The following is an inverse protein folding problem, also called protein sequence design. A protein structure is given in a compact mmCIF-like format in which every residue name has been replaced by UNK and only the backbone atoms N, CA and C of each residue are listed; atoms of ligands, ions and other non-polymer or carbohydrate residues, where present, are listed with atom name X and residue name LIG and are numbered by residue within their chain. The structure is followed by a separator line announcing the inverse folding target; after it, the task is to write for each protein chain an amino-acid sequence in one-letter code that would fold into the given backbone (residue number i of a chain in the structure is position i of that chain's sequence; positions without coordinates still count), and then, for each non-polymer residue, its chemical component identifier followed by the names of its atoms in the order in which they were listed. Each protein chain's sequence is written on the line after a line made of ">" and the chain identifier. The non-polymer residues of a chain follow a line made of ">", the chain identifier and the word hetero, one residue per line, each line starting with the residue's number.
data_IF_342048699109
#
_entry.id   IF_342048699109
#
_cell.length_a   1.000
_cell.length_b   1.000
_cell.length_c   1.000
_cell.angle_alpha   90.00
_cell.angle_beta   90.00
_cell.angle_gamma   90.00
#
_symmetry.space_group_name_H-M   'P 1'
#
loop_
_entity.id
_entity.type
_entity.pdbx_description
1 polymer ?
#
# COMPACT_ATOMS: atom_id res chain seq x y z
N UNK A 1 -14.68 16.14 -1.30
CA UNK A 1 -15.94 15.98 -0.08
C UNK A 1 -15.11 14.57 0.69
N UNK A 2 -15.09 13.97 -0.15
CA UNK A 2 -14.48 12.63 0.83
C UNK A 2 -12.65 13.68 1.58
N UNK A 3 -12.05 14.21 1.40
CA UNK A 3 -11.34 14.97 1.37
C UNK A 3 -11.50 15.77 2.82
N UNK A 4 -12.27 16.55 2.85
CA UNK A 4 -13.19 17.43 3.64
C UNK A 4 -13.54 16.71 4.74
N UNK A 5 -14.00 15.28 4.36
CA UNK A 5 -14.90 14.76 6.01
C UNK A 5 -13.77 13.73 6.22
N UNK A 6 -12.50 13.14 5.62
CA UNK A 6 -11.26 12.36 6.08
C UNK A 6 -10.78 13.34 7.35
N UNK A 7 -11.06 14.43 7.85
CA UNK A 7 -10.08 15.18 9.08
C UNK A 7 -8.81 15.51 8.67
N UNK A 8 -8.18 14.82 7.52
CA UNK A 8 -6.61 14.45 6.97
C UNK A 8 -6.17 15.97 6.45
N UNK A 9 -5.37 16.52 6.99
CA UNK A 9 -4.65 17.84 6.36
C UNK A 9 -5.04 17.77 5.05
N UNK A 10 -5.10 18.69 4.20
CA UNK A 10 -4.98 18.47 2.73
C UNK A 10 -3.50 18.30 2.02
N UNK A 11 -2.61 19.03 2.74
CA UNK A 11 -1.24 19.00 2.46
C UNK A 11 0.12 17.86 2.69
N UNK A 12 -0.89 16.70 3.15
CA UNK A 12 -0.43 15.32 3.52
C UNK A 12 -0.97 14.76 2.60
N UNK A 13 -2.34 14.71 1.98
CA UNK A 13 -2.55 13.85 1.20
C UNK A 13 -1.78 14.40 -0.21
N UNK A 14 -2.01 15.64 -0.33
CA UNK A 14 -1.49 15.97 -1.55
C UNK A 14 0.11 16.07 -1.77
N UNK A 15 1.23 15.24 -0.67
CA UNK A 15 2.59 14.64 -1.00
C UNK A 15 2.32 13.77 -2.08
N UNK A 16 1.64 13.23 -1.86
CA UNK A 16 1.37 11.58 -2.94
C UNK A 16 1.25 12.67 -4.34
N UNK A 17 0.92 13.41 -4.41
CA UNK A 17 0.68 14.12 -6.06
C UNK A 17 2.08 14.64 -6.07
N UNK A 18 3.03 15.03 -5.34
CA UNK A 18 4.32 15.74 -5.92
C UNK A 18 5.61 14.28 -6.30
N UNK A 19 4.71 13.18 -5.78
CA UNK A 19 6.12 12.36 -5.72
C UNK A 19 5.73 11.47 -7.34
N UNK A 20 4.32 11.58 -7.86
CA UNK A 20 3.75 11.55 -9.31
C UNK A 20 3.67 12.84 -10.30
N UNK A 21 4.38 13.53 -9.88
CA UNK A 21 4.05 14.74 -10.70
C UNK A 21 5.18 14.87 -11.98
N UNK A 22 5.99 14.23 -12.22
CA UNK A 22 6.40 13.99 -13.54
C UNK A 22 5.52 13.13 -14.34
N UNK A 23 4.86 12.04 -13.65
CA UNK A 23 3.95 11.38 -14.27
C UNK A 23 2.73 11.60 -14.84
N UNK A 24 2.34 12.88 -14.13
CA UNK A 24 1.01 13.97 -14.49
C UNK A 24 1.37 14.29 -15.65
N UNK A 25 2.77 15.46 -15.45
CA UNK A 25 3.24 16.27 -16.72
C UNK A 25 3.27 15.35 -17.62
N UNK A 26 4.29 14.18 -17.46
CA UNK A 26 4.49 12.99 -19.04
C UNK A 26 2.99 12.81 -19.85
N UNK A 27 2.25 12.72 -19.23
CA UNK A 27 0.72 11.96 -19.93
C UNK A 27 -0.18 13.18 -20.07
N UNK A 28 0.10 14.25 -19.88
CA UNK A 28 -0.43 15.23 -20.23
C UNK A 28 0.50 15.58 -21.46
N UNK A 29 1.38 16.17 -21.41
CA UNK A 29 2.61 16.29 -22.62
C UNK A 29 2.34 15.10 -24.17
N UNK A 30 2.18 13.84 -23.27
CA UNK A 30 2.28 12.68 -24.34
C UNK A 30 0.89 12.37 -25.23
N UNK A 31 -0.26 12.65 -24.76
CA UNK A 31 -1.65 13.19 -24.92
C UNK A 31 -1.84 14.35 -26.01
N UNK A 32 -1.32 15.14 -25.37
CA UNK A 32 -1.36 17.00 -26.38
C UNK A 32 -0.44 16.87 -27.03
N UNK A 33 0.49 16.27 -27.22
CA UNK A 33 1.70 16.16 -28.55
C UNK A 33 1.21 15.08 -29.80
N UNK A 34 1.02 15.68 -30.45
CA UNK A 34 0.71 14.82 -32.02
C UNK A 34 1.81 15.53 -32.95
N UNK A 35 2.74 14.51 -33.56
CA UNK A 35 3.52 14.43 -35.03
C UNK A 35 2.43 14.70 -36.26
N UNK A 36 1.25 14.24 -36.46
CA UNK A 36 0.23 13.81 -37.55
C UNK A 36 -0.53 15.73 -37.03
N UNK A 37 -0.97 16.06 -38.63
CA UNK A 37 -1.70 17.56 -39.07
C UNK A 37 -3.01 17.01 -37.98
N UNK A 38 -2.86 17.72 -36.91
CA UNK A 38 -4.48 17.58 -36.09
C UNK A 38 -5.24 18.59 -36.64
N UNK A 39 -6.76 18.07 -36.63
CA UNK A 39 -7.61 18.57 -37.42
C UNK A 39 -8.35 19.72 -36.69
N UNK A 40 -7.76 19.87 -35.41
CA UNK A 40 -8.49 21.35 -34.66
C UNK A 40 -7.12 21.40 -34.12
N UNK A 41 -5.93 22.27 -34.29
CA UNK A 41 -5.32 22.77 -33.65
C UNK A 41 -5.12 23.67 -32.97
N UNK A 42 -5.36 24.00 -31.29
CA UNK A 42 -4.90 25.59 -30.68
C UNK A 42 -3.63 26.32 -30.76
N UNK A 43 -2.79 25.46 -31.02
CA UNK A 43 -1.24 26.18 -31.39
C UNK A 43 -0.43 25.51 -32.23
N UNK A 44 0.40 25.77 -32.94
CA UNK A 44 1.41 25.27 -34.11
C UNK A 44 2.64 25.53 -33.60
N UNK A 45 3.40 24.77 -32.94
CA UNK A 45 5.24 25.15 -33.13
C UNK A 45 5.51 23.64 -34.02
N UNK A 46 5.78 24.49 -34.96
CA UNK A 46 6.37 23.93 -36.06
C UNK A 46 5.60 22.17 -36.22
N UNK A 47 6.46 21.37 -36.34
CA UNK A 47 5.84 20.26 -36.91
C UNK A 47 5.33 18.87 -35.47
N UNK A 48 4.89 20.48 -34.60
CA UNK A 48 4.42 19.75 -33.45
C UNK A 48 2.99 20.23 -33.10
N UNK A 49 1.88 19.66 -33.38
CA UNK A 49 0.45 20.41 -33.08
C UNK A 49 0.14 20.08 -31.31
N UNK A 50 -0.57 21.19 -31.13
CA UNK A 50 -1.09 20.79 -29.97
C UNK A 50 -2.76 20.62 -30.55
N UNK A 51 -3.18 19.20 -29.65
CA UNK A 51 -4.36 18.78 -30.46
C UNK A 51 -5.01 19.42 -29.18
N UNK A 52 -6.32 19.99 -28.94
CA UNK A 52 -7.21 20.23 -28.68
C UNK A 52 -7.95 19.19 -27.51
N UNK A 53 -8.31 17.69 -28.39
CA UNK A 53 -8.98 16.99 -28.02
C UNK A 53 -7.83 15.96 -26.98
N UNK A 54 -6.73 16.54 -27.49
CA UNK A 54 -5.47 15.52 -26.94
C UNK A 54 -5.31 16.07 -25.29
N UNK A 55 -5.10 17.72 -25.50
CA UNK A 55 -5.41 18.09 -24.52
C UNK A 55 -6.18 17.68 -23.33
N UNK A 56 -7.29 17.67 -23.69
CA UNK A 56 -8.73 17.09 -22.90
C UNK A 56 -8.65 15.90 -22.37
N UNK A 57 -7.92 15.16 -23.16
CA UNK A 57 -7.94 13.58 -23.28
C UNK A 57 -6.61 13.28 -21.83
N UNK A 58 -5.46 14.11 -22.04
CA UNK A 58 -3.82 14.19 -20.92
C UNK A 58 -4.96 14.66 -19.72
N UNK A 59 -5.41 16.01 -19.69
CA UNK A 59 -6.03 16.62 -18.42
C UNK A 59 -7.46 15.21 -17.65
N UNK A 60 -8.01 14.29 -18.27
CA UNK A 60 -8.63 13.42 -18.30
C UNK A 60 -7.95 12.18 -17.31
N UNK A 61 -6.59 12.15 -18.19
CA UNK A 61 -5.79 10.75 -17.46
C UNK A 61 -5.18 11.60 -15.92
N UNK A 62 -4.60 12.64 -16.33
CA UNK A 62 -4.14 13.44 -14.98
C UNK A 62 -4.91 13.44 -13.51
N UNK A 63 -6.08 13.90 -13.68
CA UNK A 63 -7.46 13.89 -13.02
C UNK A 63 -7.51 12.50 -12.33
N UNK A 64 -7.68 11.49 -13.09
CA UNK A 64 -7.93 10.00 -12.91
C UNK A 64 -7.10 9.42 -11.84
N UNK A 65 -5.40 9.79 -12.40
CA UNK A 65 -4.08 9.62 -12.08
C UNK A 65 -4.15 10.15 -10.32
N UNK A 66 -4.89 11.67 -10.17
CA UNK A 66 -4.23 12.60 -8.94
C UNK A 66 -5.81 11.48 -8.09
N UNK A 67 -7.16 11.21 -8.61
CA UNK A 67 -7.63 10.52 -7.80
C UNK A 67 -7.27 9.29 -7.23
N UNK A 68 -6.77 8.49 -8.21
CA UNK A 68 -6.30 7.10 -7.72
C UNK A 68 -5.46 7.47 -6.69
N UNK A 69 -4.06 8.35 -6.65
CA UNK A 69 -3.34 8.71 -5.95
C UNK A 69 -3.47 9.27 -4.30
N UNK A 70 -4.60 10.32 -4.21
CA UNK A 70 -5.09 10.80 -3.53
C UNK A 70 -6.01 10.08 -2.67
N UNK A 71 -6.57 8.98 -3.14
CA UNK A 71 -7.82 7.57 -2.44
C UNK A 71 -7.00 6.61 -1.81
N UNK A 72 -6.13 6.12 -1.79
CA UNK A 72 -5.06 5.55 -1.13
C UNK A 72 -4.20 5.79 -0.54
N UNK A 73 -3.51 7.33 -0.46
CA UNK A 73 -3.13 7.89 0.36
C UNK A 73 -3.85 8.16 1.36
N UNK A 74 -5.05 8.70 1.31
CA UNK A 74 -6.28 8.64 2.16
C UNK A 74 -6.43 7.04 3.25
N UNK A 75 -6.67 6.21 2.02
CA UNK A 75 -6.83 4.45 2.98
C UNK A 75 -5.49 4.26 4.02
N UNK A 76 -4.32 4.63 3.63
CA UNK A 76 -3.23 4.49 4.32
C UNK A 76 -3.63 5.45 5.54
N UNK A 77 -3.80 6.77 5.66
CA UNK A 77 -3.23 7.24 6.69
C UNK A 77 -4.29 7.24 7.52
N UNK A 78 -5.79 6.90 6.95
CA UNK A 78 -7.11 6.55 8.28
C UNK A 78 -6.90 5.72 8.84
N UNK A 79 -6.08 3.88 8.09
CA UNK A 79 -6.83 2.93 8.68
C UNK A 79 -5.12 2.19 8.89
N UNK A 80 -5.37 1.50 9.96
CA UNK A 80 -4.19 0.80 10.74
C UNK A 80 -3.78 -0.17 9.83
N UNK A 81 -2.36 -0.96 9.38
CA UNK A 81 -1.97 -2.23 9.49
C UNK A 81 -3.04 -3.40 9.68
N UNK A 82 -3.00 -3.27 10.81
CA UNK A 82 -3.50 -4.60 11.76
C UNK A 82 -5.10 -4.56 11.11
N UNK A 83 -5.85 -3.41 10.88
CA UNK A 83 -7.27 -3.53 10.39
C UNK A 83 -7.59 -3.80 9.03
N UNK A 84 -6.11 -3.18 8.10
CA UNK A 84 -6.11 -3.67 6.58
C UNK A 84 -6.07 -5.42 6.74
N UNK A 85 -5.40 -6.07 7.26
CA UNK A 85 -5.49 -7.06 7.53
C UNK A 85 -6.78 -8.09 8.27
N UNK A 86 -7.68 -7.90 8.92
CA UNK A 86 -8.67 -8.04 9.39
C UNK A 86 -9.69 -7.67 8.10
N UNK A 87 -9.51 -6.37 6.84
CA UNK A 87 -9.91 -6.25 6.23
C UNK A 87 -10.13 -7.16 5.01
N UNK A 88 -8.81 -7.71 5.06
CA UNK A 88 -8.59 -8.42 3.59
C UNK A 88 -8.98 -9.59 4.01
N UNK A 89 -9.20 -10.52 5.71
CA UNK A 89 -8.98 -12.03 5.62
C UNK A 89 -10.63 -11.62 5.80
N UNK A 90 -11.83 -11.03 5.35
CA UNK A 90 -13.34 -10.89 5.00
C UNK A 90 -12.98 -11.00 3.97
N UNK A 91 -12.74 -10.39 2.83
CA UNK A 91 -12.25 -10.02 1.61
C UNK A 91 -11.56 -11.71 1.26
N UNK A 92 -11.19 -12.11 1.56
CA UNK A 92 -10.57 -13.46 1.64
C UNK A 92 -11.71 -14.66 1.93
N UNK A 93 -12.46 -14.67 2.91
CA UNK A 93 -13.82 -15.60 3.00
C UNK A 93 -14.29 -16.54 2.00
N UNK A 94 -14.40 -15.74 1.09
CA UNK A 94 -15.19 -17.32 -0.51
C UNK A 94 -14.07 -17.56 -0.56
N UNK A 95 -12.73 -17.40 -0.67
CA UNK A 95 -11.83 -18.46 -0.94
C UNK A 95 -11.49 -19.90 -0.14
N UNK A 96 -12.65 -19.78 0.86
CA UNK A 96 -12.62 -20.67 2.30
C UNK A 96 -13.31 -22.17 1.66
N UNK A 97 -14.20 -21.48 0.55
CA UNK A 97 -14.95 -22.40 -0.19
C UNK A 97 -14.12 -23.59 -0.86
N UNK A 98 -12.62 -22.96 -1.43
CA UNK A 98 -12.18 -23.42 -2.83
C UNK A 98 -10.50 -24.13 -1.40
N UNK A 99 -11.04 -24.33 -0.43
CA UNK A 99 -10.44 -24.74 0.61
C UNK A 99 -8.81 -24.21 1.15
N UNK A 100 -8.89 -23.21 0.98
CA UNK A 100 -7.96 -21.63 1.30
C UNK A 100 -8.26 -21.98 3.17
N UNK A 101 -7.06 -22.08 3.94
CA UNK A 101 -7.27 -21.94 5.67
C UNK A 101 -6.84 -20.39 5.39
N UNK A 102 -7.94 -19.71 5.48
CA UNK A 102 -8.23 -17.75 5.73
C UNK A 102 -8.10 -17.28 6.79
N UNK A 103 -8.35 -18.33 7.88
CA UNK A 103 -8.21 -17.79 9.24
C UNK A 103 -6.78 -18.07 9.75
N UNK A 104 -5.79 -18.82 8.98
CA UNK A 104 -4.43 -19.02 9.84
C UNK A 104 -3.90 -17.68 8.62
N UNK A 105 -3.90 -17.57 7.72
CA UNK A 105 -3.55 -16.63 6.96
C UNK A 105 -3.63 -15.67 7.72
N UNK A 106 -4.62 -15.05 7.55
CA UNK A 106 -4.97 -14.04 8.94
C UNK A 106 -4.11 -13.55 9.89
N UNK A 107 -3.86 -15.24 10.81
CA UNK A 107 -3.12 -15.35 12.20
C UNK A 107 -1.81 -14.78 11.43
N UNK A 108 -1.50 -15.27 10.57
CA UNK A 108 -0.15 -15.02 10.44
C UNK A 108 0.52 -13.73 9.92
N UNK A 109 -0.66 -13.16 9.12
CA UNK A 109 -0.09 -11.82 8.73
C UNK A 109 -0.22 -11.04 9.72
N UNK A 110 -0.94 -11.30 10.88
CA UNK A 110 -1.27 -9.99 12.20
C UNK A 110 -0.19 -10.24 12.83
N UNK A 111 0.34 -11.63 12.37
CA UNK A 111 2.11 -11.28 13.59
C UNK A 111 2.53 -11.29 12.80
N UNK A 112 2.60 -11.56 11.50
CA UNK A 112 3.77 -10.75 10.68
C UNK A 112 4.29 -9.14 11.11
N UNK A 113 2.62 -8.26 10.60
CA UNK A 113 2.57 -7.01 10.86
C UNK A 113 2.89 -6.56 12.27
N UNK A 114 2.64 -7.36 13.31
CA UNK A 114 3.41 -6.48 14.67
C UNK A 114 4.53 -7.02 14.88
N UNK A 115 5.27 -7.94 14.38
CA UNK A 115 6.59 -7.90 14.38
C UNK A 115 7.55 -7.36 13.58
N UNK A 116 7.08 -6.91 12.45
CA UNK A 116 7.70 -6.25 11.60
C UNK A 116 8.43 -4.76 12.25
N UNK A 117 7.98 -3.79 12.91
CA UNK A 117 8.23 -2.71 13.93
C UNK A 117 9.43 -3.29 14.68
N UNK A 118 9.30 -4.29 15.42
CA UNK A 118 10.19 -4.74 16.43
C UNK A 118 11.70 -5.81 15.65
N UNK A 119 10.87 -6.35 14.25
CA UNK A 119 12.22 -7.15 13.65
C UNK A 119 13.09 -5.89 13.19
N UNK A 120 12.80 -4.64 12.84
CA UNK A 120 13.38 -3.94 12.08
C UNK A 120 14.28 -3.13 13.12
N UNK A 121 14.09 -2.61 14.12
CA UNK A 121 14.73 -2.24 15.69
C UNK A 121 15.99 -3.52 15.90
N UNK A 122 15.41 -4.17 15.76
CA UNK A 122 16.68 -5.54 15.88
C UNK A 122 17.38 -5.38 14.91
N UNK A 123 16.65 -5.19 13.53
CA UNK A 123 17.89 -5.23 12.40
C UNK A 123 19.02 -3.78 12.72
N UNK A 124 18.62 -2.89 13.23
CA UNK A 124 19.17 -1.31 13.57
C UNK A 124 20.26 -1.76 14.28
N UNK A 125 19.83 -2.22 15.59
CA UNK A 125 20.70 -2.73 16.47
C UNK A 125 22.11 -3.76 16.23
N UNK A 126 21.66 -4.79 15.47
CA UNK A 126 23.04 -5.70 15.48
C UNK A 126 23.91 -5.12 13.91
N UNK A 127 23.25 -3.95 13.10
CA UNK A 127 23.97 -3.53 11.93
C UNK A 127 24.85 -2.42 13.11
N UNK A 128 24.58 -1.64 13.86
CA UNK A 128 25.15 -0.84 14.82
C UNK A 128 26.45 -2.09 15.51
N UNK A 129 25.95 -3.07 16.22
CA UNK A 129 26.66 -3.86 16.71
C UNK A 129 27.82 -4.11 15.98
N UNK A 130 27.85 -4.62 14.53
CA UNK A 130 28.75 -4.55 13.15
C UNK A 130 29.58 -3.77 13.25
N UNK A 131 29.06 -2.84 12.83
CA UNK A 131 29.54 -1.41 12.42
C UNK A 131 30.47 -1.28 13.63
N UNK A 132 30.58 -1.17 15.32
CA UNK A 132 31.36 -0.85 16.23
C UNK A 132 32.20 -2.30 16.10
N UNK A 133 32.24 -3.50 15.64
CA UNK A 133 33.18 -4.68 15.44
C UNK A 133 33.89 -4.67 13.94
N UNK A 134 33.97 -3.56 13.58
CA UNK A 134 34.45 -2.77 12.29
C UNK A 134 34.19 -3.82 10.86
N UNK A 135 33.11 -3.84 11.01
CA UNK A 135 32.29 -4.30 9.75
C UNK A 135 31.99 -2.72 8.84
N UNK A 136 32.62 -2.74 7.47
CA UNK A 136 32.01 -1.56 6.89
C UNK A 136 30.90 -2.12 5.50
N UNK A 137 30.04 -1.10 5.95
CA UNK A 137 29.12 -1.48 5.20
C UNK A 137 28.87 -0.81 3.86
N UNK A 138 29.15 0.80 3.68
CA UNK A 138 29.54 1.85 3.37
C UNK A 138 30.56 1.40 1.78
N UNK A 139 31.70 1.01 2.25
CA UNK A 139 32.94 0.98 1.17
C UNK A 139 33.04 -0.49 0.37
N UNK A 140 33.35 -0.38 -1.06
CA UNK A 140 33.58 -1.44 -1.80
C UNK A 140 32.79 -1.63 -3.08
N UNK A 141 32.59 -2.49 -3.19
CA UNK A 141 31.61 -2.62 -4.88
C UNK A 141 30.53 -3.13 -3.84
N UNK A 142 29.33 -3.00 -5.09
CA UNK A 142 28.38 -4.07 -4.70
C UNK A 142 28.21 -5.54 -3.90
N UNK A 143 29.02 -6.23 -4.67
CA UNK A 143 29.34 -7.65 -3.81
C UNK A 143 29.84 -7.59 -2.64
N UNK A 144 30.74 -6.96 -2.31
CA UNK A 144 31.67 -6.72 -0.81
C UNK A 144 30.68 -5.90 -0.04
N UNK A 145 29.78 -5.48 -0.71
CA UNK A 145 28.57 -4.60 0.80
C UNK A 145 27.84 -6.06 0.52
N UNK A 146 27.51 -6.82 -0.36
CA UNK A 146 25.94 -7.65 -0.14
C UNK A 146 27.18 -8.86 1.45
N UNK A 147 28.13 -9.28 0.78
CA UNK A 147 28.82 -9.98 1.84
C UNK A 147 28.98 -9.50 2.98
N UNK A 148 29.62 -7.72 3.24
CA UNK A 148 29.04 -7.24 4.73
C UNK A 148 27.99 -7.32 5.43
N UNK A 149 26.84 -7.73 4.75
CA UNK A 149 25.27 -8.04 5.70
C UNK A 149 25.22 -9.67 5.92
N UNK A 150 26.15 -10.48 5.59
CA UNK A 150 25.97 -12.13 6.06
C UNK A 150 26.55 -12.24 7.09
N UNK A 151 26.83 -11.38 8.30
CA UNK A 151 27.25 -11.31 9.76
C UNK A 151 26.25 -10.33 10.76
N UNK A 152 25.02 -9.95 10.09
CA UNK A 152 24.08 -9.35 10.24
C UNK A 152 23.09 -9.84 10.00
N UNK A 153 22.84 -10.94 9.00
CA UNK A 153 21.50 -12.04 8.86
C UNK A 153 21.52 -13.10 9.63
N UNK A 154 22.80 -13.68 9.88
CA UNK A 154 22.43 -15.03 10.65
C UNK A 154 22.13 -15.04 11.84
N UNK A 155 22.62 -13.86 13.21
CA UNK A 155 22.26 -13.77 14.03
C UNK A 155 20.65 -13.30 13.89
N UNK A 156 20.12 -12.06 13.15
CA UNK A 156 18.65 -11.89 12.70
C UNK A 156 17.64 -13.01 12.57
N UNK A 157 18.40 -14.19 11.92
CA UNK A 157 17.55 -15.80 11.23
C UNK A 157 17.06 -16.10 12.49
N UNK A 158 18.93 -16.44 13.31
CA UNK A 158 18.63 -17.50 14.76
C UNK A 158 18.09 -16.96 15.87
N UNK A 159 17.96 -15.42 15.76
CA UNK A 159 16.49 -14.56 16.86
C UNK A 159 15.45 -14.84 16.23
N UNK A 160 14.92 -15.10 15.25
CA UNK A 160 13.48 -14.49 14.51
C UNK A 160 13.10 -16.56 14.95
N UNK A 161 13.71 -17.75 14.54
CA UNK A 161 13.39 -18.50 14.80
C UNK A 161 13.48 -18.90 16.46
N UNK A 162 14.10 -18.27 17.31
CA UNK A 162 14.31 -18.42 18.50
C UNK A 162 12.66 -17.82 19.20
N UNK A 163 12.37 -16.38 18.22
CA UNK A 163 11.14 -16.14 18.57
C UNK A 163 9.90 -16.42 18.06
N UNK A 164 9.77 -17.15 17.24
CA UNK A 164 8.64 -18.28 16.29
C UNK A 164 8.51 -19.47 17.23
N UNK A 165 9.53 -20.18 18.12
CA UNK A 165 9.51 -21.25 18.95
C UNK A 165 8.71 -20.68 20.26
N UNK A 166 8.88 -19.50 20.71
CA UNK A 166 8.71 -18.95 21.86
C UNK A 166 7.41 -18.61 22.22
N UNK A 167 7.11 -18.14 20.63
CA UNK A 167 5.83 -17.66 20.13
C UNK A 167 4.76 -18.77 19.94
N UNK A 168 5.23 -19.81 19.42
CA UNK A 168 4.61 -21.19 19.30
C UNK A 168 4.21 -21.55 20.76
N UNK A 169 5.20 -22.08 21.63
CA UNK A 169 4.95 -22.44 22.84
C UNK A 169 3.87 -21.71 23.64
N UNK A 170 4.47 -20.22 23.59
CA UNK A 170 3.62 -19.38 24.18
C UNK A 170 1.81 -19.55 23.78
N UNK A 171 2.10 -19.90 22.28
CA UNK A 171 0.39 -19.99 21.86
C UNK A 171 -0.08 -21.45 22.24
N UNK A 172 0.41 -22.75 22.22
CA UNK A 172 -0.27 -23.69 22.41
C UNK A 172 -0.34 -23.76 24.33
N UNK A 173 0.76 -23.08 24.92
CA UNK A 173 0.26 -22.92 26.59
C UNK A 173 -1.20 -22.60 26.86
N UNK A 174 -1.69 -21.57 25.71
CA UNK A 174 -2.97 -20.74 25.79
C UNK A 174 -3.81 -21.92 25.05
N UNK A 175 -3.88 -22.65 25.06
CA UNK A 175 -4.43 -23.71 24.17
C UNK A 175 -4.83 -23.16 22.84
N UNK A 176 -4.12 -22.50 22.22
CA UNK A 176 -4.34 -21.83 20.90
C UNK A 176 -4.56 -23.22 19.50
N UNK A 177 -5.68 -23.42 19.35
CA UNK A 177 -5.75 -24.62 18.27
C UNK A 177 -5.70 -24.00 17.16
N UNK A 178 -5.48 -23.11 16.18
CA UNK A 178 -6.03 -22.59 15.36
C UNK A 178 -7.40 -22.98 15.28
N UNK A 179 -7.84 -22.66 13.54
CA UNK A 179 -9.04 -23.10 12.87
C UNK A 179 -10.50 -22.49 13.04
N UNK A 180 -11.47 -23.22 13.02
CA UNK A 180 -12.63 -22.88 12.83
C UNK A 180 -13.51 -23.08 14.04
N UNK A 181 -14.25 -22.46 14.54
CA UNK A 181 -14.95 -22.39 15.97
C UNK A 181 -14.12 -21.20 16.80
N UNK A 182 -13.39 -20.09 16.39
CA UNK A 182 -12.38 -18.82 17.15
C UNK A 182 -13.34 -18.02 17.31
N UNK A 183 -13.58 -16.99 18.30
CA UNK A 183 -14.31 -16.23 18.72
C UNK A 183 -13.17 -14.86 18.40
N UNK A 184 -14.02 -13.88 18.07
CA UNK A 184 -13.72 -12.39 17.87
C UNK A 184 -13.50 -11.35 18.61
N UNK A 185 -12.31 -11.31 19.51
CA UNK A 185 -12.40 -10.42 20.61
C UNK A 185 -12.61 -8.67 20.05
N UNK A 186 -12.01 -8.64 18.52
CA UNK A 186 -12.57 -7.01 17.69
C UNK A 186 -13.37 -7.38 16.53
N UNK A 187 -14.36 -7.25 16.52
CA UNK A 187 -15.49 -7.18 15.78
C UNK A 187 -15.36 -5.79 14.92
N UNK A 188 -15.00 -5.98 13.53
CA UNK A 188 -15.56 -4.44 12.91
C UNK A 188 -16.97 -4.97 12.74
N UNK A 189 -18.09 -3.88 13.18
CA UNK A 189 -19.67 -3.87 13.01
C UNK A 189 -19.89 -2.51 12.27
N UNK A 190 -20.41 -2.69 10.86
CA UNK A 190 -21.19 -1.75 10.46
C UNK A 190 -21.87 -0.89 11.24
N UNK A 191 -21.73 0.37 10.91
CA UNK A 191 -22.56 1.43 11.63
C UNK A 191 -23.62 2.13 10.69
N UNK A 192 -24.83 2.77 11.05
CA UNK A 192 -25.29 3.16 9.77
C UNK A 192 -24.46 4.34 8.78
N UNK A 193 -23.74 5.44 9.45
CA UNK A 193 -22.99 5.99 8.78
C UNK A 193 -22.07 5.26 7.41
N UNK A 194 -21.80 3.90 7.76
CA UNK A 194 -20.75 2.93 7.45
C UNK A 194 -21.59 2.61 5.89
N UNK A 195 -22.98 2.16 5.97
CA UNK A 195 -24.37 1.61 5.12
C UNK A 195 -24.46 3.01 4.22
N UNK A 196 -24.25 4.17 4.89
CA UNK A 196 -25.20 5.44 4.20
C UNK A 196 -23.59 5.78 2.66
N UNK A 197 -22.46 5.67 3.45
CA UNK A 197 -21.39 6.02 2.78
C UNK A 197 -21.22 4.94 1.54
N UNK A 198 -21.41 3.03 1.94
CA UNK A 198 -20.74 2.65 0.71
C UNK A 198 -22.19 3.08 0.23
N UNK A 199 -23.32 3.01 0.13
CA UNK A 199 -24.57 3.21 -0.75
C UNK A 199 -24.20 4.26 -1.70
N UNK A 200 -24.13 5.42 -0.80
CA UNK A 200 -23.97 6.85 -1.68
C UNK A 200 -22.59 6.73 -2.68
N UNK A 201 -21.39 5.85 -2.27
CA UNK A 201 -20.36 5.25 -3.29
C UNK A 201 -20.54 4.38 -4.09
N UNK A 202 -21.43 3.95 -3.66
CA UNK A 202 -21.89 2.32 -4.89
C UNK A 202 -23.15 3.28 -5.77
N UNK A 203 -23.79 4.30 -5.40
CA UNK A 203 -24.64 4.97 -6.20
C UNK A 203 -23.86 6.11 -7.32
N UNK A 204 -23.02 6.42 -6.69
CA UNK A 204 -21.92 7.10 -7.77
C UNK A 204 -21.03 6.72 -8.71
N UNK A 205 -20.78 5.39 -8.44
CA UNK A 205 -19.71 4.60 -9.20
C UNK A 205 -20.67 3.83 -10.66
N UNK A 206 -21.94 3.65 -10.34
CA UNK A 206 -22.91 3.23 -11.23
C UNK A 206 -23.21 4.20 -12.05
N UNK A 207 -23.65 5.88 -11.03
CA UNK A 207 -23.67 7.04 -12.54
C UNK A 207 -22.84 7.04 -12.87
N UNK A 208 -21.23 7.31 -12.19
CA UNK A 208 -20.41 7.40 -13.34
C UNK A 208 -19.98 5.93 -14.69
N UNK A 209 -20.36 4.95 -13.95
CA UNK A 209 -20.54 3.41 -15.55
C UNK A 209 -21.60 3.78 -16.69
N UNK A 210 -22.78 4.31 -16.00
CA UNK A 210 -23.30 4.94 -16.97
C UNK A 210 -23.25 5.91 -18.12
N UNK A 211 -23.02 6.52 -17.12
CA UNK A 211 -22.43 8.24 -18.53
C UNK A 211 -21.21 8.08 -18.69
N UNK A 212 -20.49 6.66 -18.86
CA UNK A 212 -19.18 6.77 -19.38
C UNK A 212 -20.02 5.77 -20.77
#
# INVERSE_FOLDING_TARGET
>A
VVLVLSRVPPHIALRGVRAVSFLLTFSIAAQALKWEPATVALVRLGPLAVDGPGLARGVFFAVRIVVLVVSTSLLTLTTTPVSLTDALERLMRPLRHVGVPVGDVATMLSIALRFIPTTAEEAEKVVLAQASRGARFDRGGPVQRAKAFIPVLVPLFVNLFRRADDLATAMEARCYRGGEGRTRLRESRMRGADWATLLAGGAALVAVAVLL
#
